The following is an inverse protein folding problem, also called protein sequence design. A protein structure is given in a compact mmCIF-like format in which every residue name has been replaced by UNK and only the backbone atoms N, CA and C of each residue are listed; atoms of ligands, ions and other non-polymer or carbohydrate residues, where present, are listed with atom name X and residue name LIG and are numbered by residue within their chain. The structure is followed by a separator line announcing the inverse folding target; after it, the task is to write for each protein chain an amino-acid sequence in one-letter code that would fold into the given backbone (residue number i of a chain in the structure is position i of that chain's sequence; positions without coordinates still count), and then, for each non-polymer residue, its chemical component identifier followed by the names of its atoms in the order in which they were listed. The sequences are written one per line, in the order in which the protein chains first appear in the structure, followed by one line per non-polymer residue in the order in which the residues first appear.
data_IF_041952895527
#
_entry.id   IF_041952895527
#
_cell.length_a   1.000
_cell.length_b   1.000
_cell.length_c   1.000
_cell.angle_alpha   90.00
_cell.angle_beta   90.00
_cell.angle_gamma   90.00
#
_symmetry.space_group_name_H-M   'P 1'
#
loop_
_entity.id
_entity.type
_entity.pdbx_description
1 polymer ?
#
# COMPACT_ATOMS: atom_id res chain seq x y z
N UNK A 1 -18.42 -11.23 56.74
CA UNK A 1 -18.93 -11.30 55.49
C UNK A 1 -19.19 -12.30 55.04
N UNK A 2 -20.08 -13.23 54.55
CA UNK A 2 -20.06 -14.08 54.10
C UNK A 2 -18.74 -14.80 53.12
N UNK A 3 -18.16 -16.15 53.06
CA UNK A 3 -16.89 -16.72 52.20
C UNK A 3 -17.67 -16.50 50.59
N UNK A 4 -19.03 -16.39 50.33
CA UNK A 4 -19.79 -15.93 49.10
C UNK A 4 -19.19 -15.05 48.91
N UNK A 5 -19.43 -13.57 49.72
CA UNK A 5 -19.24 -11.98 49.26
C UNK A 5 -17.36 -11.78 49.21
N UNK A 6 -16.84 -12.45 49.75
CA UNK A 6 -15.36 -12.65 49.48
C UNK A 6 -14.73 -12.68 48.18
N UNK A 7 -15.81 -14.47 47.85
CA UNK A 7 -15.24 -14.80 46.63
C UNK A 7 -15.22 -14.00 45.58
N UNK A 8 -16.64 -13.17 45.78
CA UNK A 8 -17.87 -12.26 44.44
C UNK A 8 -16.64 -11.15 44.01
N UNK A 9 -15.69 -10.55 45.45
CA UNK A 9 -15.18 -9.21 45.15
C UNK A 9 -13.85 -9.82 44.98
N UNK A 10 -13.46 -10.82 45.07
CA UNK A 10 -11.95 -11.35 44.09
C UNK A 10 -12.12 -11.93 42.80
N UNK A 11 -13.36 -12.19 42.29
CA UNK A 11 -14.02 -12.55 40.81
C UNK A 11 -13.49 -11.17 40.29
N UNK A 12 -14.59 -10.21 40.79
CA UNK A 12 -14.77 -8.83 40.24
C UNK A 12 -13.49 -8.53 40.04
N UNK A 13 -12.65 -8.09 41.12
CA UNK A 13 -11.38 -7.82 41.20
C UNK A 13 -10.51 -8.47 40.17
N UNK A 14 -10.21 -9.56 40.19
CA UNK A 14 -9.66 -10.70 39.39
C UNK A 14 -10.35 -10.00 37.39
N UNK A 15 -11.23 -9.85 37.15
CA UNK A 15 -12.07 -9.48 36.43
C UNK A 15 -11.22 -8.16 35.67
N UNK A 16 -11.20 -7.23 36.87
CA UNK A 16 -10.84 -5.69 36.32
C UNK A 16 -9.49 -5.55 36.93
N UNK A 17 -8.65 -6.92 36.78
CA UNK A 17 -6.91 -6.81 36.88
C UNK A 17 -6.75 -7.90 35.46
N UNK A 18 -7.68 -8.07 34.66
CA UNK A 18 -7.78 -8.25 33.32
C UNK A 18 -7.47 -7.03 32.56
N UNK A 19 -6.38 -5.71 32.70
CA UNK A 19 -6.54 -4.50 32.11
C UNK A 19 -6.18 -5.47 31.14
N UNK A 20 -6.82 -5.39 29.53
CA UNK A 20 -6.43 -5.49 28.35
C UNK A 20 -5.07 -4.73 28.27
N UNK A 21 -4.02 -5.19 28.47
CA UNK A 21 -2.95 -4.71 28.22
C UNK A 21 -3.01 -4.65 26.77
N UNK A 22 -3.07 -3.50 26.19
CA UNK A 22 -3.40 -3.13 24.66
C UNK A 22 -2.16 -2.75 23.96
N UNK A 23 -1.72 -3.77 24.07
CA UNK A 23 0.07 -3.28 23.22
C UNK A 23 0.13 -1.74 22.46
N UNK A 24 0.73 -0.99 22.90
CA UNK A 24 0.72 0.54 22.46
C UNK A 24 1.88 -0.15 20.42
N UNK A 25 1.48 0.96 19.60
CA UNK A 25 1.90 0.54 18.13
C UNK A 25 3.40 0.44 18.26
N UNK A 26 4.37 -0.52 17.93
CA UNK A 26 5.30 -0.25 17.74
C UNK A 26 5.96 0.97 17.27
N UNK A 27 5.58 2.14 16.84
CA UNK A 27 6.18 3.18 16.25
C UNK A 27 4.83 4.28 16.72
N UNK A 28 5.02 5.51 16.48
CA UNK A 28 4.19 6.40 16.92
C UNK A 28 3.75 6.63 15.56
N UNK A 29 3.85 6.33 14.39
CA UNK A 29 2.79 6.68 13.05
C UNK A 29 2.99 6.05 12.46
N UNK A 30 3.02 5.90 11.35
CA UNK A 30 2.92 5.36 9.87
C UNK A 30 1.95 5.72 8.97
N UNK A 31 3.27 6.18 7.84
CA UNK A 31 2.70 6.83 6.55
C UNK A 31 2.64 6.24 5.22
N UNK A 32 1.27 6.14 4.37
CA UNK A 32 1.59 5.51 3.24
C UNK A 32 1.48 6.29 2.37
N UNK A 33 2.16 5.86 0.87
CA UNK A 33 2.28 6.58 -0.36
C UNK A 33 2.17 5.19 -1.20
N UNK A 34 1.31 5.40 -2.18
CA UNK A 34 1.31 4.26 -3.44
C UNK A 34 -0.01 4.11 -4.67
N UNK A 35 0.19 2.62 -4.81
CA UNK A 35 -1.51 3.09 -6.02
C UNK A 35 -2.39 2.19 -5.39
N UNK A 36 -3.36 1.56 -6.32
CA UNK A 36 -3.96 0.66 -5.71
C UNK A 36 -4.22 -0.17 -4.57
N UNK A 37 -3.02 -1.09 -4.73
CA UNK A 37 -2.62 -1.76 -3.71
C UNK A 37 -2.93 -1.46 -2.33
N UNK A 38 -2.69 -0.27 -2.02
CA UNK A 38 -2.63 0.57 -0.47
C UNK A 38 -4.01 1.69 -0.67
N UNK A 39 -4.18 1.85 -1.91
CA UNK A 39 -5.84 3.02 -1.29
C UNK A 39 -6.94 2.55 -0.42
N UNK A 40 -7.06 3.45 0.30
CA UNK A 40 -8.02 3.33 1.00
C UNK A 40 -9.16 3.69 1.16
N UNK A 41 -9.47 4.62 0.10
CA UNK A 41 -10.39 5.63 -0.17
C UNK A 41 -9.99 6.87 -0.83
N UNK A 42 -9.02 7.21 -1.20
CA UNK A 42 -8.77 8.32 -1.34
C UNK A 42 -9.12 9.06 -2.90
N UNK A 43 -9.38 7.49 -3.82
CA UNK A 43 -9.69 7.47 -5.16
C UNK A 43 -11.88 8.10 -5.07
N UNK A 44 -12.20 7.97 -4.21
CA UNK A 44 -13.51 7.73 -3.81
C UNK A 44 -14.75 9.05 -4.51
N UNK A 45 -13.71 10.27 -4.27
CA UNK A 45 -14.49 11.40 -5.07
C UNK A 45 -13.90 12.07 -6.16
N UNK A 46 -12.79 11.39 -6.47
CA UNK A 46 -12.60 11.52 -7.74
C UNK A 46 -13.51 10.97 -8.83
N UNK A 47 -13.20 12.31 -10.19
CA UNK A 47 -13.82 11.96 -11.38
C UNK A 47 -12.73 11.09 -12.42
N UNK A 48 -12.81 9.15 -11.88
CA UNK A 48 -12.21 8.46 -12.43
C UNK A 48 -12.61 7.38 -12.73
N UNK A 49 -12.11 6.62 -13.72
CA UNK A 49 -12.45 5.05 -13.51
C UNK A 49 -11.94 4.46 -12.63
N UNK A 50 -10.42 4.40 -12.30
CA UNK A 50 -10.21 3.49 -11.03
C UNK A 50 -10.54 4.05 -9.50
N UNK A 51 -11.86 3.52 -9.60
CA UNK A 51 -12.38 3.22 -7.79
C UNK A 51 -13.12 1.71 -7.90
N UNK A 52 -12.94 1.98 -6.59
CA UNK A 52 -13.01 0.19 -5.75
C UNK A 52 -13.94 0.89 -4.69
N UNK A 53 -14.83 1.51 -4.76
CA UNK A 53 -15.98 2.00 -3.86
C UNK A 53 -17.39 1.42 -4.27
N UNK A 54 -17.99 -0.37 -4.88
CA UNK A 54 -18.91 -0.20 -5.30
C UNK A 54 -18.49 -2.18 -5.26
N UNK A 55 -19.38 -2.98 -4.76
CA UNK A 55 -19.41 -4.26 -4.56
C UNK A 55 -18.93 -4.92 -6.50
N UNK A 56 -17.93 -5.99 -5.84
CA UNK A 56 -17.57 -7.08 -5.03
C UNK A 56 -16.70 -5.92 -3.91
N UNK A 57 -16.04 -5.06 -4.20
CA UNK A 57 -14.95 -4.50 -3.53
C UNK A 57 -15.58 -4.11 -1.78
N UNK A 58 -14.57 -4.76 -1.22
CA UNK A 58 -14.90 -4.74 0.61
C UNK A 58 -16.09 -5.43 1.19
N UNK A 59 -16.72 -6.89 0.64
CA UNK A 59 -16.98 -7.63 0.51
C UNK A 59 -16.98 -9.01 1.98
N UNK A 60 -15.72 -8.49 2.56
CA UNK A 60 -14.70 -9.40 3.08
C UNK A 60 -13.99 -8.10 3.99
N UNK A 61 -14.33 -6.76 3.80
CA UNK A 61 -14.09 -5.58 4.88
C UNK A 61 -15.10 -5.24 6.04
N UNK A 62 -14.76 -4.94 7.28
CA UNK A 62 -15.93 -4.60 8.07
C UNK A 62 -16.85 -3.81 8.04
N UNK A 63 -16.00 -3.00 7.73
CA UNK A 63 -16.88 -1.49 6.85
C UNK A 63 -17.62 -1.54 5.43
N UNK A 64 -17.79 -2.86 4.44
CA UNK A 64 -17.85 -3.07 3.72
C UNK A 64 -16.91 -1.99 2.82
N UNK A 65 -18.03 -1.73 1.31
CA UNK A 65 -16.99 -0.64 0.19
C UNK A 65 -16.29 0.30 0.38
N UNK A 66 -15.35 0.38 1.36
CA UNK A 66 -14.33 1.69 1.54
C UNK A 66 -13.48 2.38 0.42
N UNK A 67 -13.06 1.62 -0.88
CA UNK A 67 -12.34 2.32 -1.84
C UNK A 67 -11.39 1.15 -1.65
N UNK A 68 -11.15 0.29 -1.04
CA UNK A 68 -9.98 -0.89 -0.97
C UNK A 68 -10.14 -1.39 -2.46
N UNK A 69 -9.47 -1.52 -3.82
CA UNK A 69 -9.28 -2.35 -4.45
C UNK A 69 -8.54 -4.19 -4.13
N UNK A 70 -9.94 -4.74 -3.02
CA UNK A 70 -9.54 -6.01 -2.67
C UNK A 70 -11.00 -6.52 -2.18
N UNK A 71 -11.39 -7.33 -2.11
CA UNK A 71 -12.54 -7.79 -1.08
C UNK A 71 -11.90 -7.40 0.63
N UNK A 72 -11.36 -7.36 0.65
CA UNK A 72 -10.83 -7.17 2.53
C UNK A 72 -10.22 -6.29 2.62
N UNK A 73 -8.98 -6.58 3.66
CA UNK A 73 -7.83 -5.44 4.18
C UNK A 73 -6.71 -5.44 3.00
N UNK A 74 -6.05 -4.08 2.73
CA UNK A 74 -5.20 -4.04 1.48
C UNK A 74 -3.93 -4.34 2.57
N UNK A 75 -3.04 -4.03 1.69
CA UNK A 75 -1.28 -4.84 2.60
C UNK A 75 -0.98 -3.63 3.45
N UNK A 76 -1.13 -1.93 3.20
CA UNK A 76 -1.19 -1.11 4.22
C UNK A 76 -2.33 -1.41 5.57
N UNK A 77 -3.29 -2.05 5.43
CA UNK A 77 -3.73 -2.57 6.94
C UNK A 77 -3.31 -3.64 7.31
N UNK A 78 -2.74 -4.16 6.75
CA UNK A 78 -1.65 -5.83 7.44
C UNK A 78 -0.72 -4.92 8.19
N UNK A 79 0.36 -4.33 7.48
CA UNK A 79 1.11 -3.66 8.20
C UNK A 79 0.54 -2.93 9.31
N UNK A 80 0.05 -1.91 9.09
CA UNK A 80 -1.03 -1.31 10.21
C UNK A 80 -1.15 -2.23 11.20
N UNK A 81 -1.99 -3.21 11.51
CA UNK A 81 -2.29 -3.88 12.37
C UNK A 81 -0.94 -4.84 12.67
N UNK A 82 0.11 -5.28 11.98
CA UNK A 82 1.45 -6.14 12.29
C UNK A 82 2.30 -4.75 13.19
N UNK A 83 2.13 -3.88 12.88
CA UNK A 83 2.54 -2.71 14.00
C UNK A 83 1.93 -2.04 14.88
N UNK A 84 0.60 -2.99 15.37
CA UNK A 84 -0.08 -3.05 16.58
C UNK A 84 -1.17 -1.57 17.01
N UNK A 85 -1.58 -0.99 15.05
CA UNK A 85 -2.47 0.21 15.71
C UNK A 85 -4.10 -0.77 15.06
N UNK A 86 -4.34 -0.05 16.05
CA UNK A 86 -5.92 -0.71 16.37
C UNK A 86 -6.78 -0.84 15.00
N UNK A 87 -6.92 0.69 14.06
CA UNK A 87 -7.66 0.74 13.28
C UNK A 87 -6.58 1.04 12.14
N UNK A 88 -7.18 0.94 10.87
CA UNK A 88 -6.74 1.52 9.70
C UNK A 88 -6.12 2.75 9.44
N UNK A 89 -5.20 2.87 8.75
CA UNK A 89 -4.51 4.58 8.74
C UNK A 89 -5.50 4.70 8.13
N UNK A 90 -6.13 6.32 7.99
CA UNK A 90 -7.26 6.89 7.68
C UNK A 90 -6.78 7.28 5.87
N UNK A 91 -7.71 7.37 5.20
CA UNK A 91 -7.17 8.03 4.01
C UNK A 91 -7.29 9.39 3.80
N UNK A 92 -6.09 10.40 3.30
CA UNK A 92 -5.95 11.85 3.52
C UNK A 92 -7.10 12.57 3.23
N UNK A 93 -8.04 11.72 2.16
CA UNK A 93 -9.49 12.22 1.44
C UNK A 93 -10.29 12.49 3.05
N UNK A 94 -10.39 11.99 4.19
CA UNK A 94 -11.59 11.80 4.96
C UNK A 94 -10.54 11.85 6.50
N UNK A 95 -9.20 12.25 6.70
CA UNK A 95 -8.76 12.27 7.45
C UNK A 95 -8.87 13.33 8.87
N UNK A 96 -9.17 13.14 9.84
CA UNK A 96 -9.26 14.01 10.99
C UNK A 96 -8.31 14.33 11.71
N UNK A 97 -8.53 15.36 12.57
CA UNK A 97 -7.21 16.63 13.31
C UNK A 97 -6.32 15.67 14.20
N UNK A 98 -6.74 14.61 15.26
CA UNK A 98 -6.83 13.67 15.65
C UNK A 98 -5.54 12.46 15.22
N UNK A 99 -6.46 12.16 14.19
CA UNK A 99 -6.15 11.12 13.26
C UNK A 99 -4.59 10.72 12.64
N UNK A 100 -4.17 12.22 12.08
CA UNK A 100 -3.05 12.38 11.68
C UNK A 100 -1.66 12.49 11.79
N UNK A 101 -1.89 12.28 13.23
CA UNK A 101 -0.98 12.13 14.49
C UNK A 101 -0.62 11.17 14.04
N UNK A 102 -0.86 10.07 13.94
CA UNK A 102 -1.10 8.58 14.20
C UNK A 102 -0.92 8.02 12.61
N UNK A 103 -0.66 9.35 11.69
CA UNK A 103 -0.09 8.59 10.46
C UNK A 103 -1.50 8.67 9.48
N UNK A 104 -1.17 8.87 8.39
CA UNK A 104 -2.29 8.91 6.90
C UNK A 104 -1.52 7.98 5.97
N UNK A 105 -2.87 7.75 5.17
CA UNK A 105 -2.84 6.98 3.75
C UNK A 105 -3.01 7.79 2.67
N UNK A 106 -2.00 8.41 1.96
CA UNK A 106 -1.98 9.34 0.60
C UNK A 106 -2.62 8.19 -0.36
N UNK A 107 -1.62 6.79 -0.62
CA UNK A 107 -2.05 6.16 -1.61
C UNK A 107 -3.03 6.36 -2.58
N UNK A 108 -3.34 5.88 -4.15
CA UNK A 108 -4.65 6.36 -4.64
C UNK A 108 -4.53 5.21 -6.25
N UNK A 109 -5.55 4.61 -6.31
CA UNK A 109 -5.89 3.75 -7.38
C UNK A 109 -5.41 4.77 -8.90
N UNK A 110 -4.55 3.69 -9.46
CA UNK A 110 -3.61 4.34 -10.33
C UNK A 110 -2.12 4.68 -10.70
N UNK A 111 -2.22 5.38 -9.33
CA UNK A 111 -0.95 6.40 -9.22
C UNK A 111 0.14 5.60 -9.82
N UNK A 112 0.93 6.46 -10.33
CA UNK A 112 2.73 6.32 -10.68
C UNK A 112 3.45 6.96 -9.99
N UNK A 113 5.11 6.77 -10.15
CA UNK A 113 6.24 7.95 -9.83
C UNK A 113 5.68 9.15 -11.00
N UNK A 114 5.31 9.39 -12.11
CA UNK A 114 5.40 10.10 -12.94
C UNK A 114 4.02 10.63 -13.01
N UNK A 115 4.02 11.86 -13.47
CA UNK A 115 2.68 12.25 -13.27
C UNK A 115 1.32 12.41 -14.19
N UNK A 116 2.08 11.57 -15.20
CA UNK A 116 1.55 11.54 -16.53
C UNK A 116 0.56 10.27 -16.36
N UNK A 117 1.41 9.44 -15.60
CA UNK A 117 1.00 7.91 -15.64
C UNK A 117 -0.53 7.70 -15.34
N UNK A 118 -1.24 7.18 -16.30
CA UNK A 118 -2.65 7.00 -16.06
C UNK A 118 -3.67 8.35 -16.16
N UNK A 119 -3.21 8.66 -16.50
CA UNK A 119 -4.05 10.17 -16.89
C UNK A 119 -5.69 9.69 -17.55
N UNK A 120 -5.17 8.78 -18.90
CA UNK A 120 -6.34 8.28 -19.60
C UNK A 120 -7.56 7.54 -18.84
N UNK A 121 -7.39 7.31 -17.60
CA UNK A 121 -8.45 6.96 -16.37
C UNK A 121 -9.08 8.25 -15.59
N UNK A 122 -8.57 9.56 -15.93
CA UNK A 122 -9.28 10.58 -14.83
C UNK A 122 -8.32 10.96 -13.92
N UNK A 123 -9.43 11.01 -13.02
CA UNK A 123 -8.26 11.76 -11.69
C UNK A 123 -8.12 11.21 -10.92
N UNK A 124 -6.41 11.12 -10.75
CA UNK A 124 -5.28 10.12 -10.08
C UNK A 124 -4.61 11.06 -8.53
N UNK A 125 -3.92 10.92 -8.16
CA UNK A 125 -3.47 11.34 -7.25
C UNK A 125 -1.34 10.32 -6.90
N UNK A 126 -1.15 11.46 -8.18
CA UNK A 126 -0.05 10.60 -8.05
C UNK A 126 1.38 10.97 -7.08
N UNK A 127 2.29 10.20 -7.31
CA UNK A 127 3.53 10.50 -6.51
C UNK A 127 3.93 11.59 -5.93
N UNK A 128 3.92 12.98 -6.84
CA UNK A 128 4.51 14.50 -6.63
C UNK A 128 3.14 14.84 -5.68
N UNK A 129 2.31 14.56 -6.31
CA UNK A 129 0.29 14.76 -5.34
C UNK A 129 0.40 14.21 -4.24
N UNK A 130 1.02 12.87 -3.70
CA UNK A 130 0.68 12.65 -2.25
C UNK A 130 2.07 12.98 -1.65
N UNK A 131 2.93 13.73 -1.97
CA UNK A 131 4.31 13.96 -1.18
C UNK A 131 3.62 15.42 -0.96
N UNK A 132 2.67 16.36 -1.65
CA UNK A 132 2.01 17.67 -1.30
C UNK A 132 0.61 17.58 -0.46
N UNK A 133 0.48 16.63 -0.26
CA UNK A 133 -0.81 16.33 0.63
C UNK A 133 -0.39 15.87 2.01
N UNK A 134 1.07 15.33 1.96
CA UNK A 134 1.85 15.14 3.51
C UNK A 134 2.37 16.22 3.63
N UNK A 135 3.23 17.00 2.57
CA UNK A 135 3.14 18.79 3.37
C UNK A 135 1.97 19.14 3.88
N UNK A 136 0.92 19.12 3.25
CA UNK A 136 -0.16 19.86 4.27
C UNK A 136 -0.57 19.19 5.42
N UNK A 137 -0.41 18.14 5.86
CA UNK A 137 -0.54 17.18 7.15
C UNK A 137 0.75 17.30 8.24
N UNK A 138 1.78 17.54 7.51
CA UNK A 138 2.95 18.33 8.11
C UNK A 138 2.53 19.45 9.07
N UNK A 139 2.55 21.10 7.93
CA UNK A 139 2.00 21.88 8.35
C UNK A 139 0.57 21.88 9.53
N UNK A 140 -0.23 20.72 9.07
CA UNK A 140 -1.44 20.68 10.81
C UNK A 140 -0.55 20.43 11.93
N UNK A 141 0.23 19.27 11.39
CA UNK A 141 1.03 18.54 12.85
C UNK A 141 2.00 19.63 13.49
N UNK A 142 2.14 20.90 12.80
CA UNK A 142 2.93 22.22 13.50
C UNK A 142 2.22 22.68 14.37
N UNK A 143 0.80 22.77 14.32
CA UNK A 143 -0.32 23.24 15.55
C UNK A 143 -0.46 22.43 16.49
N UNK A 144 -0.36 20.90 16.18
CA UNK A 144 -0.81 19.98 17.01
C UNK A 144 0.07 19.53 18.22
N UNK A 145 1.55 19.26 17.19
CA UNK A 145 2.62 18.95 18.18
C UNK A 145 3.34 19.19 18.15
N UNK A 146 3.57 20.31 17.36
CA UNK A 146 5.11 21.01 17.78
C UNK A 146 4.97 22.46 18.16
N UNK A 147 4.08 22.65 18.68
CA UNK A 147 4.05 23.40 19.18
C UNK A 147 4.56 24.95 18.88
N UNK A 148 3.97 25.00 17.23
CA UNK A 148 4.81 26.44 16.45
C UNK A 148 6.29 25.75 15.78
N UNK A 149 6.62 24.74 16.08
CA UNK A 149 8.02 24.59 15.59
C UNK A 149 8.47 23.05 14.15
N UNK A 150 8.12 22.90 13.15
CA UNK A 150 8.71 22.21 12.69
C UNK A 150 10.02 21.66 12.63
N UNK A 151 11.01 21.75 13.23
CA UNK A 151 11.72 21.22 13.90
C UNK A 151 11.26 19.68 14.85
N UNK A 152 10.12 20.35 15.31
CA UNK A 152 9.62 19.37 16.61
C UNK A 152 8.73 18.16 15.58
N UNK A 153 8.33 18.43 14.93
CA UNK A 153 7.26 18.10 13.66
C UNK A 153 8.36 16.89 13.00
N UNK A 154 9.24 17.53 12.69
CA UNK A 154 10.57 16.43 12.30
C UNK A 154 11.07 15.42 13.17
N UNK A 155 11.42 15.87 14.49
CA UNK A 155 11.91 14.77 15.35
C UNK A 155 11.08 13.76 15.20
N UNK A 156 9.36 14.65 15.58
CA UNK A 156 8.43 13.18 15.47
C UNK A 156 8.04 12.20 14.49
N UNK A 157 8.27 12.97 13.14
CA UNK A 157 8.09 12.22 11.84
C UNK A 157 9.71 10.87 11.72
N UNK A 158 10.64 11.55 12.13
CA UNK A 158 11.95 11.11 11.82
C UNK A 158 11.99 9.15 12.77
N UNK A 159 10.60 9.34 13.82
CA UNK A 159 9.98 7.90 13.98
C UNK A 159 9.33 6.64 14.05
N UNK A 160 8.57 7.44 12.43
CA UNK A 160 7.81 7.22 12.19
C UNK A 160 7.88 5.94 11.46
N UNK A 161 7.21 5.29 10.40
CA UNK A 161 7.29 4.62 9.27
C UNK A 161 6.45 4.84 8.05
N UNK A 162 7.01 4.96 6.86
CA UNK A 162 6.68 4.96 5.71
C UNK A 162 6.81 4.46 4.83
N UNK A 163 5.56 3.39 3.82
CA UNK A 163 5.73 2.66 3.24
C UNK A 163 5.48 3.43 1.70
N UNK A 164 6.24 2.73 0.60
CA UNK A 164 5.95 3.99 -0.55
C UNK A 164 6.27 2.81 -1.95
N UNK A 165 5.08 2.35 -2.26
CA UNK A 165 4.50 1.17 -3.21
C UNK A 165 4.15 2.04 -4.84
N UNK A 166 5.41 2.07 -5.23
CA UNK A 166 4.67 2.66 -6.65
C UNK A 166 5.71 2.01 -7.90
N UNK A 167 5.38 2.12 -8.83
CA UNK A 167 5.78 1.52 -9.78
C UNK A 167 5.08 0.77 -10.91
N UNK A 168 4.29 0.01 -10.83
CA UNK A 168 3.08 -0.33 -11.37
C UNK A 168 2.50 -0.50 -12.43
N UNK A 169 1.82 1.06 -12.14
CA UNK A 169 1.19 2.01 -13.34
C UNK A 169 1.75 2.50 -14.36
N UNK A 170 3.13 3.01 -13.91
CA UNK A 170 4.61 3.25 -14.61
C UNK A 170 4.60 2.36 -15.93
N UNK A 171 4.09 1.24 -16.11
CA UNK A 171 4.08 -0.07 -16.60
C UNK A 171 2.79 -0.10 -17.53
N UNK A 172 2.48 -0.54 -16.43
CA UNK A 172 0.63 -1.07 -17.00
C UNK A 172 -0.28 -0.06 -17.68
N UNK A 173 0.31 1.18 -16.91
CA UNK A 173 -1.15 2.53 -17.22
C UNK A 173 -0.04 3.31 -17.82
N UNK A 174 1.02 3.23 -18.58
CA UNK A 174 2.13 4.16 -19.54
C UNK A 174 2.98 3.69 -20.77
N UNK A 175 3.91 2.33 -19.94
CA UNK A 175 5.03 2.22 -20.98
C UNK A 175 4.22 1.02 -21.86
N UNK A 176 3.74 0.60 -21.36
CA UNK A 176 3.02 -0.72 -22.27
C UNK A 176 1.43 -0.56 -22.64
N UNK A 177 1.23 0.68 -22.47
CA UNK A 177 -0.35 1.01 -22.99
C UNK A 177 -0.14 2.18 -24.40
N UNK A 178 0.43 1.51 -25.39
CA UNK A 178 0.60 2.45 -26.71
C UNK A 178 -0.42 3.46 -27.27
N UNK A 179 -1.13 2.82 -26.76
CA UNK A 179 -3.17 3.64 -27.34
C UNK A 179 -3.20 4.89 -26.45
N UNK A 180 -2.69 5.20 -25.35
CA UNK A 180 -2.50 6.21 -24.89
C UNK A 180 -1.07 7.09 -25.06
N UNK A 181 0.04 5.97 -24.51
CA UNK A 181 1.66 6.84 -24.80
C UNK A 181 2.15 6.82 -25.68
N UNK A 182 3.41 7.33 -25.97
CA UNK A 182 4.22 6.87 -26.71
C UNK A 182 5.59 6.39 -26.20
N UNK A 183 5.67 6.33 -24.63
CA UNK A 183 6.83 5.93 -23.87
C UNK A 183 7.51 4.63 -24.37
N UNK A 184 6.85 3.58 -24.78
CA UNK A 184 7.63 2.68 -25.73
C UNK A 184 8.03 2.70 -26.80
N UNK A 185 7.38 3.84 -27.43
CA UNK A 185 8.12 4.22 -29.01
C UNK A 185 9.37 5.20 -28.64
N UNK A 186 9.01 5.84 -27.75
CA UNK A 186 10.23 6.78 -27.08
C UNK A 186 11.99 6.33 -26.50
N UNK A 187 11.32 5.13 -25.33
CA UNK A 187 12.30 4.83 -24.52
C UNK A 187 12.49 3.30 -24.52
N UNK A 188 13.85 2.27 -24.85
CA UNK A 188 13.64 1.07 -24.09
C UNK A 188 13.36 0.98 -22.72
N UNK A 189 12.64 -0.48 -22.12
CA UNK A 189 12.73 -0.68 -21.08
C UNK A 189 13.66 0.04 -20.06
N UNK A 190 14.84 -0.37 -20.56
CA UNK A 190 16.07 0.25 -19.40
C UNK A 190 16.42 1.81 -19.53
N UNK A 191 16.21 2.15 -20.52
CA UNK A 191 15.95 3.73 -20.67
C UNK A 191 15.23 4.32 -19.67
N UNK A 192 13.61 3.71 -20.01
CA UNK A 192 12.17 4.39 -19.02
C UNK A 192 12.52 3.79 -17.68
N UNK A 193 13.23 2.67 -17.23
CA UNK A 193 13.74 2.38 -15.59
C UNK A 193 14.42 3.41 -15.30
N UNK A 194 15.57 3.80 -15.59
CA UNK A 194 16.20 5.15 -15.66
C UNK A 194 15.60 6.33 -15.29
N UNK A 195 14.68 6.47 -16.43
CA UNK A 195 13.89 7.76 -15.89
C UNK A 195 13.13 7.69 -14.68
N UNK A 196 12.32 6.52 -14.55
CA UNK A 196 11.74 6.28 -13.02
C UNK A 196 12.25 6.02 -12.09
N UNK A 197 13.35 5.72 -11.88
CA UNK A 197 14.38 5.60 -10.89
C UNK A 197 14.94 6.78 -10.65
N UNK A 198 15.18 7.50 -11.35
CA UNK A 198 15.87 9.16 -11.12
C UNK A 198 14.51 10.54 -10.78
N UNK A 199 13.65 9.90 -11.37
CA UNK A 199 12.04 10.22 -10.70
C UNK A 199 12.33 10.14 -9.31
N UNK A 200 11.92 9.10 -8.77
CA UNK A 200 11.13 7.73 -7.54
C UNK A 200 12.73 8.78 -6.32
N UNK A 201 13.89 8.69 -6.97
CA UNK A 201 15.12 8.76 -5.36
C UNK A 201 14.42 9.90 -5.33
N UNK A 202 14.72 11.57 -5.86
CA UNK A 202 14.22 12.45 -6.17
C UNK A 202 13.10 12.60 -5.13
N UNK A 203 11.79 11.94 -5.35
CA UNK A 203 10.62 11.85 -4.44
C UNK A 203 10.98 10.97 -2.94
N UNK A 204 11.50 10.39 -2.69
CA UNK A 204 12.08 9.90 -1.72
C UNK A 204 13.31 10.78 -0.60
N UNK A 205 14.36 11.40 -1.16
CA UNK A 205 14.87 12.57 -0.94
C UNK A 205 14.06 13.61 -0.22
N UNK A 206 13.07 13.53 -1.01
CA UNK A 206 12.09 14.59 -0.44
C UNK A 206 11.10 14.59 0.53
N UNK A 207 10.71 13.27 0.51
CA UNK A 207 9.93 12.14 2.24
C UNK A 207 11.20 12.68 3.59
N UNK A 208 12.58 12.22 2.91
CA UNK A 208 13.69 12.43 3.99
C UNK A 208 13.88 13.91 4.25
N UNK A 209 13.94 15.45 3.07
CA UNK A 209 13.57 16.57 4.11
C UNK A 209 12.32 16.75 4.47
N UNK A 210 11.46 16.04 4.33
CA UNK A 210 10.32 16.14 5.66
C UNK A 210 10.37 16.00 6.87
N UNK A 211 11.53 14.31 7.24
CA UNK A 211 11.56 14.27 8.12
C UNK A 211 11.47 12.57 8.27
N UNK A 212 11.19 12.04 6.77
CA UNK A 212 11.24 10.38 6.96
C UNK A 212 12.64 10.18 7.29
N UNK A 213 12.75 8.80 7.93
CA UNK A 213 13.63 8.17 8.22
C UNK A 213 13.42 6.59 7.68
N UNK A 214 13.05 6.09 8.22
CA UNK A 214 12.39 4.63 7.94
C UNK A 214 11.42 4.34 6.92
N UNK A 215 11.85 3.78 5.68
CA UNK A 215 10.99 3.28 4.71
C UNK A 215 10.86 1.96 4.43
N UNK A 216 9.73 1.55 4.33
CA UNK A 216 9.34 0.23 3.04
C UNK A 216 9.32 0.23 1.85
N UNK A 217 10.14 0.19 0.96
CA UNK A 217 9.78 0.37 -0.46
C UNK A 217 9.56 -0.94 -1.05
N UNK A 218 8.30 -1.72 -1.58
CA UNK A 218 7.49 -2.56 -1.86
C UNK A 218 8.18 -2.59 -3.44
N UNK A 219 8.92 -3.76 -3.74
CA UNK A 219 8.87 -3.66 -5.74
C UNK A 219 7.96 -3.80 -6.27
N UNK A 220 7.77 -3.38 -7.35
CA UNK A 220 6.71 -3.24 -8.23
C UNK A 220 6.87 -4.58 -9.09
N UNK A 221 5.02 -5.20 -8.53
CA UNK A 221 4.79 -6.37 -8.52
C UNK A 221 5.18 -6.89 -9.68
N UNK A 222 5.28 -8.43 -10.38
CA UNK A 222 5.93 -8.93 -11.89
C UNK A 222 4.43 -8.87 -12.21
N UNK A 223 4.06 -7.74 -13.06
CA UNK A 223 2.34 -7.47 -13.46
C UNK A 223 1.84 -8.35 -14.95
N UNK A 224 3.51 -9.10 -15.88
CA UNK A 224 2.88 -10.02 -16.79
C UNK A 224 2.08 -10.45 -16.39
N UNK A 225 1.46 -11.13 -15.21
CA UNK A 225 0.78 -12.22 -15.13
C UNK A 225 -0.30 -11.86 -15.08
N UNK A 226 -1.08 -10.11 -14.51
CA UNK A 226 -2.21 -9.84 -14.61
C UNK A 226 -3.14 -9.76 -15.96
N UNK A 227 -4.40 -10.19 -15.63
CA UNK A 227 -5.59 -10.04 -16.49
C UNK A 227 -5.58 -9.47 -17.62
N UNK A 228 -5.41 -7.49 -16.90
CA UNK A 228 -5.24 -6.51 -17.98
C UNK A 228 -3.89 -6.25 -18.91
N UNK A 229 -3.14 -6.91 -18.23
CA UNK A 229 -2.00 -7.36 -19.44
C UNK A 229 -1.40 -8.62 -20.24
N UNK A 230 -2.33 -10.02 -19.91
CA UNK A 230 -2.77 -11.19 -20.64
C UNK A 230 -3.67 -10.74 -21.62
N UNK A 231 -5.03 -10.13 -21.24
CA UNK A 231 -5.85 -9.50 -22.33
C UNK A 231 -5.29 -8.58 -23.62
N UNK A 232 -4.25 -7.55 -22.99
CA UNK A 232 -3.66 -6.69 -23.80
C UNK A 232 -2.69 -7.23 -25.25
N UNK A 233 -2.38 -8.06 -24.23
CA UNK A 233 -1.12 -9.08 -25.55
C UNK A 233 -2.09 -9.97 -26.47
N UNK A 234 -3.14 -10.42 -25.68
CA UNK A 234 -3.63 -11.43 -26.35
C UNK A 234 -3.21 -12.78 -26.06
N UNK A 235 -3.01 -13.12 -24.82
CA UNK A 235 -1.93 -14.43 -24.59
C UNK A 235 -3.09 -15.10 -23.02
N UNK A 236 -2.74 -15.98 -22.70
CA UNK A 236 -3.36 -16.71 -21.65
C UNK A 236 -2.46 -17.31 -20.98
N UNK A 237 -0.60 -16.85 -20.96
CA UNK A 237 -0.05 -16.81 -19.67
C UNK A 237 0.88 -15.59 -19.75
N UNK A 238 1.89 -15.43 -18.64
CA UNK A 238 2.12 -14.25 -18.55
C UNK A 238 3.32 -13.74 -19.42
N UNK A 239 3.02 -12.56 -19.44
CA UNK A 239 3.80 -11.11 -20.66
C UNK A 239 5.40 -11.62 -20.08
N UNK A 240 6.20 -12.22 -20.82
CA UNK A 240 8.17 -12.14 -20.02
C UNK A 240 8.34 -10.90 -20.03
N UNK A 241 8.03 -10.20 -21.15
CA UNK A 241 8.63 -8.52 -22.00
C UNK A 241 8.05 -7.92 -20.97
N UNK A 242 7.03 -8.20 -20.21
CA UNK A 242 6.37 -6.73 -19.38
C UNK A 242 7.35 -6.97 -18.14
N UNK A 243 7.45 -8.45 -17.86
CA UNK A 243 7.83 -9.25 -16.43
C UNK A 243 9.47 -8.94 -16.55
N UNK A 244 10.10 -8.78 -17.87
CA UNK A 244 11.61 -8.45 -17.60
C UNK A 244 11.88 -6.72 -17.56
N UNK A 245 11.05 -5.93 -17.71
CA UNK A 245 11.11 -4.63 -17.77
C UNK A 245 11.09 -4.67 -16.32
N UNK A 246 10.15 -5.07 -15.75
CA UNK A 246 9.70 -5.05 -14.19
C UNK A 246 10.65 -5.54 -13.40
N UNK A 247 11.95 -6.34 -13.55
CA UNK A 247 12.87 -7.04 -13.17
C UNK A 247 13.82 -5.67 -13.29
N UNK A 248 14.14 -5.45 -14.50
CA UNK A 248 15.04 -3.68 -14.76
C UNK A 248 14.85 -3.13 -13.52
N UNK A 249 13.70 -2.60 -13.39
CA UNK A 249 12.89 -1.75 -12.50
C UNK A 249 13.66 -1.85 -11.00
N UNK A 250 12.98 -3.13 -10.74
CA UNK A 250 13.18 -3.70 -9.34
C UNK A 250 14.33 -3.59 -9.23
N UNK A 251 15.73 -3.63 -9.95
CA UNK A 251 17.29 -4.08 -9.76
C UNK A 251 17.67 -2.66 -9.92
N UNK A 252 17.44 -1.94 -10.70
CA UNK A 252 17.58 -0.34 -10.69
C UNK A 252 17.56 0.34 -9.20
N UNK A 253 16.13 0.08 -8.76
CA UNK A 253 15.88 0.45 -7.63
C UNK A 253 16.61 0.17 -6.37
N UNK A 254 17.22 -1.10 -6.48
CA UNK A 254 17.81 -1.76 -5.02
C UNK A 254 18.93 -0.57 -4.99
N UNK A 255 19.99 -0.93 -6.12
CA UNK A 255 20.97 0.43 -6.42
C UNK A 255 20.55 1.63 -5.83
N UNK A 256 19.50 2.39 -6.38
CA UNK A 256 19.31 3.51 -5.91
C UNK A 256 19.04 4.08 -4.62
N UNK A 257 18.74 2.64 -3.91
CA UNK A 257 17.89 2.94 -2.67
C UNK A 257 19.29 2.99 -2.01
N UNK A 258 20.31 1.75 -2.21
CA UNK A 258 21.76 1.87 -1.47
C UNK A 258 22.25 2.90 -1.57
N UNK A 259 21.88 3.42 -2.77
CA UNK A 259 22.73 4.86 -3.06
C UNK A 259 21.77 6.01 -2.20
N UNK A 260 20.79 6.20 -2.08
CA UNK A 260 20.61 7.31 -1.36
C UNK A 260 20.80 7.05 0.42
N UNK A 261 20.57 5.77 0.64
CA UNK A 261 21.16 5.32 2.13
C UNK A 261 22.10 5.84 2.53
N UNK A 262 23.26 5.83 1.38
CA UNK A 262 24.53 6.09 2.03
C UNK A 262 24.47 7.92 1.90
N UNK A 263 24.23 8.57 1.14
CA UNK A 263 23.98 10.25 1.03
C UNK A 263 22.78 10.57 2.35
N UNK A 264 22.19 9.89 2.50
CA UNK A 264 21.03 10.85 3.75
C UNK A 264 21.49 9.89 5.33
N UNK A 265 22.04 10.50 5.74
CA UNK A 265 22.18 10.67 7.29
C UNK A 265 21.16 10.32 8.20
N UNK A 266 21.40 8.79 8.72
CA UNK A 266 20.23 8.44 9.60
C UNK A 266 19.03 7.81 8.58
N UNK A 267 18.87 8.00 7.24
CA UNK A 267 17.73 7.13 6.76
C UNK A 267 18.47 5.33 7.05
N UNK A 268 16.94 4.79 6.50
CA UNK A 268 16.75 3.43 6.63
C UNK A 268 16.15 3.05 5.07
N UNK A 269 16.50 2.42 4.13
CA UNK A 269 15.76 1.97 3.03
C UNK A 269 15.62 0.30 2.91
N UNK A 270 14.23 -0.34 3.33
CA UNK A 270 14.28 -1.42 3.21
C UNK A 270 13.08 -1.58 1.59
N UNK A 271 13.93 -2.68 0.77
CA UNK A 271 13.39 -3.21 -0.15
C UNK A 271 12.82 -4.36 -0.17
N UNK A 272 11.03 -4.25 -0.18
CA UNK A 272 10.28 -5.55 0.08
C UNK A 272 10.15 -6.12 -1.27
N UNK A 273 11.02 -7.07 -1.25
CA UNK A 273 10.89 -7.98 -2.73
C UNK A 273 9.30 -8.37 -3.28
N UNK A 274 9.13 -8.17 -4.12
CA UNK A 274 7.22 -8.57 -4.79
C UNK A 274 7.45 -10.33 -4.56
N UNK A 275 5.95 -10.83 -4.23
CA UNK A 275 6.34 -12.16 -4.58
C UNK A 275 6.39 -12.87 -6.22
N UNK A 276 7.64 -13.85 -6.39
CA UNK A 276 7.99 -14.26 -7.25
C UNK A 276 7.03 -15.26 -7.68
N UNK A 277 5.72 -15.08 -8.68
CA UNK A 277 4.87 -15.51 -9.61
C UNK A 277 5.22 -16.35 -10.56
N UNK A 278 6.48 -16.62 -10.47
CA UNK A 278 7.01 -16.91 -11.49
C UNK A 278 7.53 -18.95 -11.81
N UNK A 279 7.14 -19.78 -10.73
CA UNK A 279 6.78 -21.24 -11.19
C UNK A 279 5.36 -21.88 -10.94
N UNK A 280 5.39 -23.10 -11.23
CA UNK A 280 4.04 -23.67 -11.57
C UNK A 280 3.60 -23.69 -9.98
N UNK A 281 4.85 -24.36 -9.07
CA UNK A 281 4.80 -24.72 -7.84
C UNK A 281 4.42 -23.44 -6.74
N UNK A 282 4.59 -22.25 -7.36
CA UNK A 282 4.51 -20.87 -6.39
C UNK A 282 2.63 -20.95 -6.64
N UNK A 283 2.05 -21.01 -7.61
CA UNK A 283 0.59 -21.34 -7.56
C UNK A 283 -0.01 -21.90 -7.09
N UNK A 284 0.59 -22.85 -6.48
CA UNK A 284 -0.26 -23.99 -5.16
C UNK A 284 -0.35 -22.92 -3.93
N UNK A 285 0.43 -22.00 -3.37
CA UNK A 285 0.78 -21.74 -2.49
C UNK A 285 0.05 -19.99 -2.44
N UNK A 286 0.22 -19.40 -3.38
CA UNK A 286 -0.10 -18.15 -3.65
C UNK A 286 -1.78 -17.73 -4.10
N UNK A 287 -2.57 -18.76 -3.43
CA UNK A 287 -4.09 -18.70 -3.47
C UNK A 287 -4.30 -17.87 -2.26
N UNK A 288 -3.57 -16.84 -1.40
CA UNK A 288 -3.66 -16.24 -0.02
C UNK A 288 -3.73 -14.66 0.07
N UNK A 289 -2.71 -14.57 -1.37
CA UNK A 289 -2.53 -12.74 -1.27
C UNK A 289 -2.76 -12.80 -3.06
N UNK A 290 -3.52 -12.48 -3.74
CA UNK A 290 -3.83 -12.02 -4.98
C UNK A 290 -4.02 -10.85 -5.30
N UNK A 291 -3.35 -9.81 -5.33
CA UNK A 291 -3.74 -8.55 -5.77
C UNK A 291 -4.14 -8.23 -6.88
N UNK A 292 -5.81 -8.15 -7.01
CA UNK A 292 -6.58 -8.18 -8.29
C UNK A 292 -6.62 -6.47 -8.78
N UNK A 293 -5.80 -6.31 -10.13
CA UNK A 293 -5.76 -5.06 -10.43
C UNK A 293 -7.05 -5.61 -11.59
N UNK A 294 -8.58 -4.60 -11.65
CA UNK A 294 -9.25 -5.16 -12.54
C UNK A 294 -9.23 -4.14 -14.18
N UNK A 295 -9.22 -5.33 -15.15
CA UNK A 295 -9.74 -4.77 -16.15
C UNK A 295 -10.48 -5.70 -16.97
N UNK A 296 -11.90 -6.07 -16.69
CA UNK A 296 -13.08 -7.27 -17.08
C UNK A 296 -12.32 -8.69 -17.27
N UNK A 297 -12.07 -9.47 -15.93
CA UNK A 297 -12.98 -10.92 -16.07
C UNK A 297 -12.30 -11.21 -15.01
N UNK A 298 -13.69 -11.07 -14.05
CA UNK A 298 -13.54 -12.36 -13.12
C UNK A 298 -15.40 -12.58 -13.00
N UNK A 299 -16.08 -14.08 -13.27
CA UNK A 299 -16.67 -14.54 -13.58
C UNK A 299 -17.24 -15.49 -14.74
N UNK A 300 -16.33 -16.02 -15.41
CA UNK A 300 -16.94 -17.10 -16.40
C UNK A 300 -15.86 -18.22 -15.82
N UNK A 301 -16.20 -19.03 -15.05
CA UNK A 301 -15.74 -20.53 -14.64
C UNK A 301 -15.68 -20.65 -13.22
N UNK A 302 -16.91 -19.91 -12.26
CA UNK A 302 -17.51 -20.81 -11.08
C UNK A 302 -18.98 -21.40 -11.54
N UNK A 303 -19.56 -21.80 -12.41
CA UNK A 303 -20.60 -22.84 -12.04
C UNK A 303 -20.50 -24.02 -11.75
N UNK A 304 -20.93 -25.01 -10.82
CA UNK A 304 -20.95 -26.21 -10.86
C UNK A 304 -19.95 -27.37 -10.76
N UNK A 305 -19.49 -27.54 -9.35
CA UNK A 305 -19.17 -28.90 -9.11
C UNK A 305 -17.84 -29.15 -8.43
N UNK A 306 -17.98 -29.58 -7.24
CA UNK A 306 -18.77 -30.19 -6.31
C UNK A 306 -18.18 -30.40 -4.58
N UNK A 307 -19.19 -30.76 -3.90
CA UNK A 307 -18.61 -30.49 -2.44
C UNK A 307 -19.01 -29.04 -1.50
N UNK A 308 -19.82 -28.91 -1.27
CA UNK A 308 -20.35 -27.75 -0.41
C UNK A 308 -19.51 -28.07 1.11
N UNK A 309 -18.22 -27.41 1.36
CA UNK A 309 -18.05 -27.12 2.67
C UNK A 309 -17.68 -26.28 2.70
N UNK A 310 -18.13 -25.15 3.71
CA UNK A 310 -18.03 -23.75 4.33
C UNK A 310 -16.40 -23.92 5.33
N UNK A 311 -15.44 -23.81 4.98
CA UNK A 311 -14.34 -24.06 5.93
C UNK A 311 -14.32 -22.17 6.25
N UNK A 312 -14.36 -22.50 8.29
CA UNK A 312 -14.07 -22.22 9.01
C UNK A 312 -12.66 -21.31 9.10
N UNK A 313 -12.36 -20.47 9.45
CA UNK A 313 -10.93 -19.73 10.09
C UNK A 313 -10.83 -20.78 11.19
N UNK A 314 -9.96 -21.64 11.61
CA UNK A 314 -9.68 -22.06 12.78
C UNK A 314 -8.34 -21.16 13.14
N UNK A 315 -7.92 -20.68 14.35
CA UNK A 315 -6.62 -19.93 14.41
C UNK A 315 -5.93 -21.21 15.34
N UNK A 316 -5.06 -21.90 14.78
CA UNK A 316 -3.82 -22.84 15.69
C UNK A 316 -2.87 -21.90 16.47
N UNK A 317 -3.27 -21.82 17.51
CA UNK A 317 -2.17 -21.16 18.58
C UNK A 317 -0.54 -22.09 18.37
N UNK A 318 0.70 -21.79 18.00
CA UNK A 318 2.30 -22.61 18.24
C UNK A 318 2.25 -21.92 19.68
N UNK A 319 2.24 -23.15 20.10
CA UNK A 319 3.28 -23.25 21.36
C UNK A 319 4.72 -22.97 20.82
#
# INVERSE_FOLDING_TARGET
MSAFVQALILMVFSATLLCFVRSAPQVPCYFVFGDSSMDNGNNNHLVTTAKANYPPYGIDFPDGTTGRFSNGRNTADVVAQLLGFENSIPPFATARREEIVRGVNYASGAAGIRDETAEHMGGRICMNRQLTNHAITILRLVNLIGNGSLATVRQHLNKCIYTVAMGNNDYINNYFYSKYYQTSILYTPEQYAKILIKQYSKQLSKLYKYGARKFGIPGAGYIGCTPAMMKRFNTNTCVDAVNGAIIQFNAKLVTALGDLESKLSGSKFIFIDPPRGYSSEDRRKSTRIIYYHQERDCWSGIEKGLNGNVFKYETRHLR
#
